data_IF_824167465046
#
_entry.id   IF_824167465046
#
_cell.length_a   1.000
_cell.length_b   1.000
_cell.length_c   1.000
_cell.angle_alpha   90.00
_cell.angle_beta   90.00
_cell.angle_gamma   90.00
#
_symmetry.space_group_name_H-M   'P 1'
#
loop_
_entity.id
_entity.type
_entity.pdbx_description
1 polymer ?
#
# COMPACT_ATOMS: atom_id res chain seq x y z
N UNK A 1 16.87 -2.05 -8.53
CA UNK A 1 17.20 -1.60 -9.67
C UNK A 1 16.55 -0.21 -10.69
N UNK A 2 15.47 -0.63 -11.02
CA UNK A 2 14.40 0.56 -11.71
C UNK A 2 14.46 1.16 -11.02
N UNK A 3 13.63 1.54 -9.75
CA UNK A 3 13.41 2.49 -8.79
C UNK A 3 14.51 3.41 -8.71
N UNK A 4 15.67 3.01 -8.71
CA UNK A 4 16.78 4.49 -9.00
C UNK A 4 17.10 4.66 -10.17
N UNK A 5 17.08 4.05 -11.37
CA UNK A 5 16.52 4.60 -12.29
C UNK A 5 15.88 5.98 -12.55
N UNK A 6 14.99 5.32 -12.44
CA UNK A 6 13.42 6.48 -12.20
C UNK A 6 13.59 7.55 -11.63
N UNK A 7 14.26 7.40 -10.35
CA UNK A 7 14.62 8.33 -9.40
C UNK A 7 16.25 9.72 -10.13
N UNK A 8 16.99 8.41 -10.68
CA UNK A 8 17.97 9.57 -11.42
C UNK A 8 17.24 10.29 -12.31
N UNK A 9 16.55 9.63 -13.12
CA UNK A 9 15.82 10.51 -14.52
C UNK A 9 14.82 11.98 -14.11
N UNK A 10 14.51 12.12 -12.29
CA UNK A 10 13.83 12.95 -11.89
C UNK A 10 12.55 13.09 -12.25
N UNK A 11 12.00 11.50 -12.20
CA UNK A 11 10.65 11.62 -11.98
C UNK A 11 9.74 12.33 -10.93
N UNK A 12 8.62 12.82 -10.35
CA UNK A 12 8.14 13.21 -9.80
C UNK A 12 7.62 12.16 -8.43
N UNK A 13 7.22 11.26 -8.76
CA UNK A 13 6.65 10.17 -8.26
C UNK A 13 6.93 8.62 -8.27
N UNK A 14 7.19 7.95 -7.78
CA UNK A 14 7.62 6.09 -8.47
C UNK A 14 6.39 5.21 -7.88
N UNK A 15 5.78 4.63 -8.60
CA UNK A 15 4.27 3.78 -8.37
C UNK A 15 5.16 2.41 -8.35
N UNK A 16 5.66 1.94 -7.25
CA UNK A 16 5.27 0.78 -6.95
C UNK A 16 4.03 -0.31 -7.75
N UNK A 17 3.80 -0.41 -8.47
CA UNK A 17 2.76 -1.21 -9.54
C UNK A 17 2.29 -2.66 -8.99
N UNK A 18 1.29 -3.13 -8.65
CA UNK A 18 1.31 -4.78 -8.75
C UNK A 18 0.60 -4.93 -10.44
N UNK A 19 0.48 -3.98 -11.57
CA UNK A 19 -0.29 -4.13 -12.85
C UNK A 19 1.34 -4.72 -13.59
N UNK A 20 2.21 -4.36 -13.28
CA UNK A 20 3.68 -5.22 -13.83
C UNK A 20 3.92 -6.08 -13.00
N UNK A 21 4.81 -7.22 -13.55
CA UNK A 21 5.28 -8.40 -12.91
C UNK A 21 5.72 -8.24 -11.88
N UNK A 22 5.83 -8.79 -10.93
CA UNK A 22 6.88 -8.72 -9.69
C UNK A 22 8.24 -9.15 -9.82
N UNK A 23 9.37 -8.43 -9.93
CA UNK A 23 10.71 -8.49 -9.61
C UNK A 23 11.26 -9.12 -8.46
N UNK A 24 10.46 -9.37 -7.39
CA UNK A 24 10.35 -9.76 -6.11
C UNK A 24 9.33 -10.15 -5.93
N UNK A 25 8.73 -11.58 -5.53
CA UNK A 25 8.04 -12.36 -5.29
C UNK A 25 7.63 -11.97 -3.48
N UNK A 26 8.43 -11.78 -3.19
CA UNK A 26 8.51 -11.87 -1.60
C UNK A 26 8.61 -10.70 -0.57
N UNK A 27 9.37 -9.33 -1.13
CA UNK A 27 9.40 -8.39 -0.74
C UNK A 27 9.11 -7.30 -1.60
N UNK A 28 9.09 -6.03 -0.78
CA UNK A 28 8.75 -4.71 -1.49
C UNK A 28 10.22 -3.92 -1.36
N UNK A 29 10.37 -2.89 -1.91
CA UNK A 29 10.91 -1.92 -2.31
C UNK A 29 11.33 -0.98 -0.89
N UNK A 30 12.30 -1.52 -0.01
CA UNK A 30 12.18 -0.32 0.79
C UNK A 30 12.51 1.39 0.58
N UNK A 31 11.74 1.39 0.45
CA UNK A 31 11.64 2.94 0.04
C UNK A 31 11.52 4.21 0.90
N UNK A 32 12.24 3.89 2.38
CA UNK A 32 13.31 5.03 3.35
C UNK A 32 14.20 5.36 2.53
N UNK A 33 15.40 4.68 1.67
CA UNK A 33 16.44 4.43 0.83
C UNK A 33 16.39 5.74 0.10
N UNK A 34 15.15 6.07 -0.69
CA UNK A 34 14.75 6.61 -1.53
C UNK A 34 14.37 8.41 -1.63
N UNK A 35 14.66 9.30 -1.90
CA UNK A 35 13.96 11.04 -1.93
C UNK A 35 12.87 11.41 -2.28
N UNK A 36 12.73 10.36 -3.88
CA UNK A 36 11.68 10.77 -4.41
C UNK A 36 9.94 10.07 -3.50
N UNK A 37 8.75 10.12 -3.57
CA UNK A 37 8.03 9.65 -2.83
C UNK A 37 7.89 8.57 -3.47
N UNK A 38 7.08 7.26 -3.13
CA UNK A 38 6.71 6.31 -3.57
C UNK A 38 5.02 6.29 -3.48
N UNK A 39 4.28 5.98 -4.47
CA UNK A 39 2.72 5.36 -4.56
C UNK A 39 2.59 3.79 -4.44
N UNK A 40 1.97 3.08 -3.48
CA UNK A 40 1.65 1.49 -3.60
C UNK A 40 -0.22 1.43 -3.56
N UNK A 41 -0.01 0.12 -4.10
CA UNK A 41 -1.21 -0.32 -4.10
C UNK A 41 -1.51 -0.77 -2.90
N UNK A 42 -3.32 -1.38 -2.13
CA UNK A 42 -3.70 -2.30 -1.57
C UNK A 42 -5.11 -2.30 -1.79
N UNK A 43 -4.94 -3.58 -0.97
CA UNK A 43 -6.76 -4.02 -0.85
C UNK A 43 -7.28 -3.82 0.35
N UNK A 44 -6.53 -3.88 1.29
CA UNK A 44 -7.22 -3.32 2.42
C UNK A 44 -6.29 -2.44 3.53
N UNK A 45 -6.63 -2.39 4.58
CA UNK A 45 -5.85 -1.47 5.70
C UNK A 45 -4.57 -2.35 6.00
N UNK A 46 -4.66 -3.58 6.22
CA UNK A 46 -3.62 -3.96 6.56
C UNK A 46 -2.18 -3.88 5.90
N UNK A 47 -2.80 -4.20 4.55
CA UNK A 47 -1.66 -3.80 3.36
C UNK A 47 -1.37 -2.51 3.09
N UNK A 48 -2.16 -1.16 3.33
CA UNK A 48 -1.82 -0.10 3.40
C UNK A 48 -0.53 0.23 4.31
N UNK A 49 -1.26 -0.57 5.58
CA UNK A 49 -0.17 0.02 6.44
C UNK A 49 1.59 -0.36 6.53
N UNK A 50 1.10 -1.83 5.86
CA UNK A 50 2.60 -2.24 5.31
C UNK A 50 3.28 -1.43 4.82
N UNK A 51 2.65 -1.05 3.61
CA UNK A 51 2.62 -0.09 2.66
C UNK A 51 3.87 1.09 3.05
N UNK A 52 3.05 1.33 4.15
CA UNK A 52 3.48 2.99 5.02
C UNK A 52 4.47 2.66 5.86
N UNK A 53 4.39 1.58 6.21
CA UNK A 53 5.68 1.03 6.86
C UNK A 53 7.22 0.73 6.49
N UNK A 54 7.08 0.54 5.28
CA UNK A 54 7.97 0.51 4.03
C UNK A 54 8.54 1.66 3.47
N UNK A 55 7.71 2.83 3.77
CA UNK A 55 7.89 3.83 2.89
C UNK A 55 6.97 4.70 1.99
N UNK A 56 6.18 4.04 2.24
CA UNK A 56 4.91 4.84 0.98
C UNK A 56 4.38 5.67 1.27
N UNK A 57 4.44 6.41 0.17
CA UNK A 57 4.20 8.57 0.88
C UNK A 57 2.52 8.43 0.58
N UNK A 58 2.00 7.69 -0.28
CA UNK A 58 0.54 7.86 -1.05
C UNK A 58 0.20 5.95 -0.95
N UNK A 59 -0.78 5.83 -0.54
CA UNK A 59 -1.96 4.86 -1.10
C UNK A 59 -2.62 4.73 -2.39
N UNK A 60 -2.88 4.00 -3.35
CA UNK A 60 -3.94 4.01 -3.57
C UNK A 60 -4.61 2.53 -3.54
N UNK A 61 -6.27 2.73 -3.58
CA UNK A 61 -6.74 0.92 -3.79
C UNK A 61 -6.17 0.29 -4.80
N UNK A 62 -5.79 -0.82 -4.76
CA UNK A 62 -5.86 -2.42 -6.13
C UNK A 62 -6.95 -1.56 -6.37
N UNK A 63 -7.34 -2.50 -7.88
CA UNK A 63 -8.33 -2.74 -8.62
C UNK A 63 -8.61 -3.86 -9.44
N UNK A 64 -9.13 -3.81 -10.57
CA UNK A 64 -9.20 -5.12 -11.73
C UNK A 64 -8.23 -4.24 -13.01
N UNK A 65 -7.31 -3.96 -13.20
CA UNK A 65 -6.78 -3.21 -13.89
C UNK A 65 -6.62 -3.56 -15.07
N UNK A 66 -7.47 -2.51 -16.26
CA UNK A 66 -8.18 -3.05 -17.64
C UNK A 66 -8.70 -3.32 -17.98
N UNK A 67 -9.73 -3.58 -17.08
CA UNK A 67 -11.33 -4.21 -17.40
C UNK A 67 -11.99 -3.48 -17.41
N UNK A 68 -11.80 -2.37 -16.94
CA UNK A 68 -13.03 -1.30 -17.14
C UNK A 68 -14.24 -1.62 -15.80
N UNK A 69 -14.18 -2.60 -15.09
CA UNK A 69 -14.81 -2.96 -13.86
C UNK A 69 -14.40 -2.35 -12.95
N UNK A 70 -14.78 -1.63 -12.07
CA UNK A 70 -15.30 -0.92 -10.70
C UNK A 70 -15.43 -1.49 -10.31
N UNK A 71 -16.12 -2.65 -10.08
CA UNK A 71 -16.35 -3.51 -8.53
C UNK A 71 -15.10 -3.82 -7.86
N UNK A 72 -14.42 -3.87 -7.76
CA UNK A 72 -13.00 -4.07 -7.28
C UNK A 72 -12.55 -3.25 -6.72
N UNK A 73 -12.53 -2.11 -7.34
CA UNK A 73 -11.90 -1.08 -6.66
C UNK A 73 -12.66 -0.92 -5.79
N UNK A 74 -14.19 -0.72 -5.68
CA UNK A 74 -15.05 0.07 -4.59
C UNK A 74 -14.88 -0.87 -3.40
N UNK A 75 -14.74 -2.79 -3.74
CA UNK A 75 -14.77 -3.63 -2.83
C UNK A 75 -13.35 -3.28 -1.56
N UNK A 76 -12.15 -3.45 -2.39
CA UNK A 76 -11.12 -2.74 -1.78
C UNK A 76 -11.40 -1.29 -0.84
N UNK A 77 -11.72 -0.49 -1.36
CA UNK A 77 -11.71 0.78 -1.25
C UNK A 77 -13.07 0.95 -0.10
N UNK A 78 -14.00 0.25 0.28
CA UNK A 78 -14.70 -0.26 1.36
C UNK A 78 -13.99 -0.64 2.73
N UNK A 79 -13.15 -1.85 2.27
CA UNK A 79 -12.43 -2.75 2.96
C UNK A 79 -11.47 -1.84 4.13
N UNK A 80 -10.80 -0.81 3.38
CA UNK A 80 -10.09 -0.06 3.97
C UNK A 80 -10.65 0.81 5.07
N UNK A 81 -11.64 1.23 4.34
CA UNK A 81 -12.19 2.80 4.91
C UNK A 81 -13.06 1.77 6.09
N UNK A 82 -13.47 0.88 6.00
CA UNK A 82 -13.74 -0.49 7.52
C UNK A 82 -13.41 -0.84 8.06
N UNK A 83 -12.01 -1.19 7.64
CA UNK A 83 -10.75 -1.46 8.83
C UNK A 83 -10.73 0.47 9.84
N UNK A 84 -9.99 1.35 8.79
CA UNK A 84 -9.95 2.44 9.51
C UNK A 84 -10.88 2.59 10.29
N UNK A 85 -12.16 2.36 10.52
CA UNK A 85 -13.67 2.69 10.96
C UNK A 85 -13.11 1.86 12.66
N UNK A 86 -12.40 0.96 12.38
CA UNK A 86 -12.75 0.16 13.33
C UNK A 86 -11.46 0.32 14.89
N UNK A 87 -10.76 0.60 13.91
CA UNK A 87 -9.48 1.09 14.46
C UNK A 87 -9.33 2.13 14.97
N UNK A 88 -9.86 3.26 14.17
CA UNK A 88 -10.36 4.55 14.94
C UNK A 88 -11.30 4.39 16.52
N UNK A 89 -11.96 3.37 16.72
CA UNK A 89 -13.28 2.87 17.83
C UNK A 89 -12.89 2.17 18.94
N UNK A 90 -11.35 1.30 18.52
CA UNK A 90 -10.58 0.39 19.14
C UNK A 90 -10.14 1.03 20.49
N UNK A 91 -10.42 0.40 21.84
CA UNK A 91 -9.45 0.72 22.67
C UNK A 91 -7.70 0.45 22.80
N UNK A 92 -7.35 1.45 23.67
CA UNK A 92 -5.98 1.57 23.48
C UNK A 92 -4.57 0.39 23.39
N UNK A 93 -5.55 -0.92 24.66
CA UNK A 93 -5.21 -1.87 25.12
C UNK A 93 -5.59 -3.00 24.24
N UNK A 94 -6.41 -2.68 23.38
CA UNK A 94 -6.87 -3.98 22.19
C UNK A 94 -5.72 -3.89 20.78
N UNK A 95 -5.30 -2.34 20.41
CA UNK A 95 -4.51 -1.55 19.44
C UNK A 95 -3.48 -2.87 19.24
N UNK A 96 -2.96 -3.54 20.13
CA UNK A 96 -1.91 -4.72 19.82
C UNK A 96 -2.51 -5.88 19.30
N UNK A 97 -3.60 -6.70 19.77
CA UNK A 97 -4.18 -7.21 19.01
C UNK A 97 -4.44 -7.29 17.41
N UNK A 98 -5.36 -6.02 17.22
CA UNK A 98 -5.80 -5.59 15.88
C UNK A 98 -4.58 -5.52 15.11
N UNK A 99 -3.72 -5.03 15.33
CA UNK A 99 -1.97 -4.69 14.85
C UNK A 99 -1.69 -6.12 14.32
N UNK A 100 -1.75 -7.23 14.89
CA UNK A 100 -1.11 -8.48 14.99
C UNK A 100 -2.55 -9.03 13.62
N UNK A 101 -3.62 -8.78 13.85
CA UNK A 101 -4.83 -8.98 12.81
C UNK A 101 -4.49 -8.57 11.09
N UNK A 102 -4.11 -7.50 11.59
CA UNK A 102 -3.93 -6.78 10.26
C UNK A 102 -2.91 -6.77 9.19
N UNK A 103 -1.50 -7.89 10.55
CA UNK A 103 -0.11 -8.32 10.33
C UNK A 103 0.20 -6.77 9.47
N UNK A 104 0.09 -5.92 10.83
CA UNK A 104 0.42 -4.41 10.43
C UNK A 104 1.56 -3.79 11.87
N UNK A 105 2.24 -3.35 11.49
CA UNK A 105 3.27 -2.25 11.99
C UNK A 105 2.53 -1.18 13.22
#
# INVERSE_FOLDING_TARGET
>A
MEAQALQALGVDFIDESEVLTPADEAHHVWKHDFKIPFVCGCRDLGEALRRIGEGAAMIRTKGEAGTGNIVEAVRHMRAVIDGIRKLANTPQDELMAVAKELEAP
#
